data_IF_363599429374
#
_entry.id   IF_363599429374
#
_cell.length_a   1.000
_cell.length_b   1.000
_cell.length_c   1.000
_cell.angle_alpha   90.00
_cell.angle_beta   90.00
_cell.angle_gamma   90.00
#
_symmetry.space_group_name_H-M   'P 1'
#
loop_
_entity.id
_entity.type
_entity.pdbx_description
1 polymer ?
#
# COMPACT_ATOMS: atom_id res chain seq x y z
N UNK A 1 -9.72 -35.79 -5.29
CA UNK A 1 -10.97 -35.75 -6.46
C UNK A 1 -10.27 -36.26 -7.74
N UNK A 2 -9.07 -37.54 -7.37
CA UNK A 2 -8.91 -38.10 -8.84
C UNK A 2 -9.06 -37.50 -10.23
N UNK A 3 -8.93 -36.74 -10.41
CA UNK A 3 -8.47 -35.42 -11.63
C UNK A 3 -7.57 -35.33 -11.68
N UNK A 4 -7.04 -35.77 -13.15
CA UNK A 4 -5.65 -35.65 -13.35
C UNK A 4 -5.35 -34.26 -14.17
N UNK A 5 -6.35 -33.04 -13.78
CA UNK A 5 -6.02 -31.49 -13.61
C UNK A 5 -7.07 -31.16 -12.90
N UNK A 6 -6.79 -30.27 -11.90
CA UNK A 6 -7.32 -29.56 -11.37
C UNK A 6 -8.73 -28.84 -12.12
N UNK A 7 -10.13 -28.80 -11.17
CA UNK A 7 -11.04 -27.73 -12.26
C UNK A 7 -11.06 -26.52 -12.35
N UNK A 8 -10.00 -25.96 -12.08
CA UNK A 8 -9.45 -24.23 -12.22
C UNK A 8 -7.72 -24.29 -12.45
N UNK A 9 -7.00 -23.78 -13.72
CA UNK A 9 -5.92 -23.91 -13.27
C UNK A 9 -5.33 -22.18 -13.24
N UNK A 10 -4.96 -22.08 -12.53
CA UNK A 10 -4.60 -20.77 -11.65
C UNK A 10 -3.14 -20.19 -12.82
N UNK A 11 -2.07 -20.86 -12.76
CA UNK A 11 -1.51 -20.67 -14.19
C UNK A 11 -1.31 -20.26 -14.62
N UNK A 12 -2.57 -19.33 -15.56
CA UNK A 12 -2.77 -19.17 -16.84
C UNK A 12 -2.87 -17.46 -16.94
N UNK A 13 -2.89 -17.31 -18.23
CA UNK A 13 -2.97 -15.72 -18.19
C UNK A 13 -4.35 -15.19 -17.28
N UNK A 14 -5.62 -15.70 -17.21
CA UNK A 14 -6.45 -15.51 -16.55
C UNK A 14 -6.65 -15.70 -15.06
N UNK A 15 -6.00 -16.59 -14.26
CA UNK A 15 -5.43 -16.75 -13.39
C UNK A 15 -4.54 -15.52 -12.76
N UNK A 16 -3.68 -14.89 -13.33
CA UNK A 16 -2.77 -14.29 -13.38
C UNK A 16 -3.69 -12.75 -13.29
N UNK A 17 -4.35 -12.36 -13.91
CA UNK A 17 -5.75 -11.49 -14.01
C UNK A 17 -6.03 -11.35 -13.02
N UNK A 18 -6.59 -12.19 -12.52
CA UNK A 18 -7.90 -13.15 -11.51
C UNK A 18 -6.86 -12.32 -10.19
N UNK A 19 -5.80 -12.80 -9.84
CA UNK A 19 -4.67 -12.67 -8.56
C UNK A 19 -4.68 -11.13 -8.31
N UNK A 20 -4.55 -10.56 -9.58
CA UNK A 20 -3.83 -9.23 -9.37
C UNK A 20 -5.22 -8.33 -9.20
N UNK A 21 -6.21 -8.36 -10.11
CA UNK A 21 -7.85 -7.77 -9.52
C UNK A 21 -7.73 -7.72 -8.14
N UNK A 22 -8.18 -9.20 -7.64
CA UNK A 22 -8.42 -9.54 -6.41
C UNK A 22 -7.39 -8.71 -5.35
N UNK A 23 -5.83 -8.26 -5.63
CA UNK A 23 -4.97 -7.97 -4.96
C UNK A 23 -4.96 -6.75 -5.04
N UNK A 24 -5.49 -5.77 -5.81
CA UNK A 24 -5.59 -4.42 -6.31
C UNK A 24 -6.99 -3.46 -5.74
N UNK A 25 -8.21 -4.71 -5.71
CA UNK A 25 -9.38 -4.48 -6.02
C UNK A 25 -9.61 -3.38 -4.07
N UNK A 26 -9.37 -3.88 -3.23
CA UNK A 26 -9.11 -2.86 -1.86
C UNK A 26 -8.64 -1.44 -2.43
N UNK A 27 -7.88 -1.00 -2.86
CA UNK A 27 -7.20 0.46 -2.86
C UNK A 27 -8.26 0.82 -3.91
N UNK A 28 -8.83 0.65 -5.23
CA UNK A 28 -9.51 0.93 -5.84
C UNK A 28 -11.42 1.69 -5.12
N UNK A 29 -11.80 0.66 -4.20
CA UNK A 29 -13.13 0.47 -3.92
C UNK A 29 -13.17 1.62 -2.86
N UNK A 30 -11.57 1.46 -1.88
CA UNK A 30 -11.30 2.90 -0.82
C UNK A 30 -11.51 4.54 -1.52
N UNK A 31 -10.77 4.12 -2.61
CA UNK A 31 -10.46 5.92 -3.41
C UNK A 31 -11.63 6.18 -4.19
N UNK A 32 -13.31 5.17 -4.87
CA UNK A 32 -14.01 5.31 -5.69
C UNK A 32 -15.04 5.77 -4.22
N UNK A 33 -15.16 4.75 -3.01
CA UNK A 33 -15.58 5.06 -1.75
C UNK A 33 -15.73 6.56 -1.27
N UNK A 34 -14.21 6.55 -1.01
CA UNK A 34 -14.53 8.22 -0.90
C UNK A 34 -14.45 9.15 -1.42
N UNK A 35 -14.99 9.16 -2.55
CA UNK A 35 -15.44 9.94 -3.74
C UNK A 35 -16.86 10.30 -3.69
N UNK A 36 -17.34 8.58 -4.07
CA UNK A 36 -18.66 9.19 -3.84
C UNK A 36 -19.32 9.31 -2.23
N UNK A 37 -18.96 9.58 -1.11
CA UNK A 37 -18.87 9.90 -0.07
C UNK A 37 -18.99 11.19 0.20
N UNK A 38 -17.89 12.06 -0.74
CA UNK A 38 -18.06 13.64 -0.36
C UNK A 38 -18.78 13.93 -1.27
N UNK A 39 -19.46 13.59 -1.87
CA UNK A 39 -20.21 13.73 -2.88
C UNK A 39 -21.77 14.34 -2.58
N UNK A 40 -22.32 15.76 -2.61
CA UNK A 40 -23.41 16.32 -2.05
C UNK A 40 -24.38 15.54 -2.67
N UNK A 41 -25.56 15.30 -2.06
CA UNK A 41 -27.02 14.08 -2.63
C UNK A 41 -27.64 15.07 -3.08
N UNK A 42 -27.41 16.54 -3.34
CA UNK A 42 -28.38 18.01 -3.19
C UNK A 42 -28.76 17.69 -4.53
N UNK A 43 -27.98 17.42 -5.71
CA UNK A 43 -28.50 17.17 -7.06
C UNK A 43 -29.04 16.19 -7.66
N UNK A 44 -28.70 14.97 -6.66
CA UNK A 44 -29.53 14.31 -6.97
C UNK A 44 -30.68 13.79 -6.33
N UNK A 45 -31.06 15.01 -4.99
CA UNK A 45 -32.25 15.08 -4.74
C UNK A 45 -33.17 16.41 -5.72
N UNK A 46 -32.69 16.75 -5.88
CA UNK A 46 -33.58 18.02 -7.12
C UNK A 46 -33.71 17.52 -8.72
N UNK A 47 -32.96 16.37 -8.90
CA UNK A 47 -33.19 15.82 -9.71
C UNK A 47 -34.65 14.36 -9.70
N UNK A 48 -34.68 14.05 -8.24
CA UNK A 48 -35.62 13.56 -8.05
C UNK A 48 -37.06 13.79 -7.96
N UNK A 49 -36.96 15.02 -7.12
CA UNK A 49 -37.96 16.22 -6.96
C UNK A 49 -38.14 16.16 -8.40
N UNK A 50 -37.90 16.53 -9.34
CA UNK A 50 -38.14 16.94 -10.52
C UNK A 50 -38.90 15.76 -11.75
N UNK A 51 -38.76 14.46 -11.01
CA UNK A 51 -39.62 13.15 -11.43
C UNK A 51 -38.67 12.26 -12.31
N UNK A 52 -36.98 12.44 -12.17
CA UNK A 52 -36.05 11.56 -12.31
C UNK A 52 -36.35 10.15 -11.23
N UNK A 53 -36.39 8.73 -11.96
CA UNK A 53 -36.07 7.55 -11.23
C UNK A 53 -34.74 7.56 -11.00
N UNK A 54 -34.31 6.90 -10.29
CA UNK A 54 -33.13 6.40 -9.92
C UNK A 54 -32.18 6.01 -11.18
N UNK A 55 -32.49 5.17 -11.74
CA UNK A 55 -31.63 4.78 -13.05
C UNK A 55 -30.86 5.71 -13.48
N UNK A 56 -32.21 7.09 -13.43
CA UNK A 56 -31.57 8.14 -14.37
C UNK A 56 -30.56 8.86 -13.89
N UNK A 57 -30.78 9.40 -12.45
CA UNK A 57 -30.11 10.17 -11.65
C UNK A 57 -28.96 9.58 -11.70
N UNK A 58 -28.32 7.87 -11.81
CA UNK A 58 -27.17 7.74 -11.34
C UNK A 58 -26.31 7.58 -12.86
N UNK A 59 -26.90 7.27 -13.83
CA UNK A 59 -26.58 7.12 -15.31
C UNK A 59 -26.25 9.03 -15.61
N UNK A 60 -26.77 9.51 -15.17
CA UNK A 60 -26.82 11.00 -15.56
C UNK A 60 -26.11 12.27 -14.44
N UNK A 61 -26.06 11.71 -13.11
CA UNK A 61 -25.73 12.69 -12.61
C UNK A 61 -24.33 12.33 -11.57
N UNK A 62 -24.61 10.80 -10.93
CA UNK A 62 -23.64 10.14 -9.66
C UNK A 62 -22.54 9.92 -10.67
N UNK A 63 -22.39 9.11 -11.65
CA UNK A 63 -21.49 8.05 -12.29
C UNK A 63 -20.87 9.60 -13.28
N UNK A 64 -21.36 10.36 -13.90
CA UNK A 64 -21.04 11.18 -14.49
C UNK A 64 -19.89 11.78 -13.28
N UNK A 65 -20.21 12.29 -12.24
CA UNK A 65 -19.52 13.18 -11.19
C UNK A 65 -18.79 11.93 -10.69
N UNK A 66 -18.62 10.81 -10.74
CA UNK A 66 -17.60 9.63 -10.29
C UNK A 66 -16.49 9.50 -11.36
N UNK A 67 -17.30 9.65 -12.40
CA UNK A 67 -16.39 9.21 -13.63
C UNK A 67 -15.05 9.68 -13.00
N UNK A 68 -14.42 11.10 -13.06
CA UNK A 68 -12.94 11.43 -13.02
C UNK A 68 -12.44 10.54 -11.71
N UNK A 69 -12.90 10.53 -10.50
CA UNK A 69 -12.53 9.47 -9.44
C UNK A 69 -11.76 7.91 -9.50
N UNK A 70 -13.25 7.51 -10.38
CA UNK A 70 -12.84 6.26 -11.28
C UNK A 70 -12.01 6.14 -12.03
N UNK A 71 -11.51 6.99 -13.02
CA UNK A 71 -10.77 7.07 -14.38
C UNK A 71 -8.88 7.15 -12.98
N UNK A 72 -9.39 7.90 -12.47
CA UNK A 72 -8.05 7.97 -11.23
C UNK A 72 -7.53 7.04 -11.02
N UNK A 73 -8.28 5.91 -10.18
CA UNK A 73 -8.78 4.82 -9.98
C UNK A 73 -7.95 4.11 -10.96
N UNK A 74 -8.31 3.90 -11.51
CA UNK A 74 -8.07 2.59 -12.92
C UNK A 74 -6.99 3.04 -13.00
N UNK A 75 -6.33 4.25 -13.43
CA UNK A 75 -4.50 4.62 -13.35
C UNK A 75 -4.08 3.95 -12.39
N UNK A 76 -4.44 4.13 -11.31
CA UNK A 76 -3.54 3.52 -10.18
C UNK A 76 -3.68 2.40 -9.68
N UNK A 77 -4.62 2.02 -10.25
CA UNK A 77 -4.51 -0.15 -10.23
C UNK A 77 -3.87 -0.25 -11.29
N UNK A 78 -3.89 0.34 -12.51
CA UNK A 78 -2.67 0.00 -13.49
C UNK A 78 -1.42 0.28 -13.01
N UNK A 79 -1.45 1.21 -12.75
CA UNK A 79 0.34 1.26 -12.10
C UNK A 79 0.42 0.50 -10.66
N UNK A 80 -0.08 -0.15 -9.77
CA UNK A 80 0.05 -1.20 -9.00
C UNK A 80 0.46 -2.64 -9.75
N UNK A 81 -0.28 -2.44 -10.64
CA UNK A 81 -0.59 -3.97 -11.35
C UNK A 81 0.84 -4.01 -12.20
N UNK A 82 1.18 -3.15 -13.22
CA UNK A 82 2.55 -2.73 -14.21
C UNK A 82 4.03 -3.15 -13.31
N UNK A 83 4.08 -2.79 -11.83
CA UNK A 83 5.16 -2.67 -11.42
C UNK A 83 5.20 -3.66 -10.29
N UNK A 84 4.37 -4.92 -10.06
CA UNK A 84 4.07 -5.46 -9.64
C UNK A 84 5.17 -6.82 -10.01
N UNK A 85 5.99 -7.29 -8.81
CA UNK A 85 6.90 -8.73 -9.28
C UNK A 85 6.71 -9.52 -9.34
N UNK A 86 6.04 -9.82 -7.41
CA UNK A 86 5.61 -11.42 -6.84
C UNK A 86 4.22 -11.75 -7.68
N UNK A 87 3.26 -11.45 -7.88
CA UNK A 87 2.03 -12.31 -8.88
C UNK A 87 2.22 -12.67 -9.80
N UNK A 88 3.20 -11.91 -10.74
CA UNK A 88 3.85 -12.35 -11.95
C UNK A 88 5.15 -13.65 -11.90
N UNK A 89 5.52 -13.42 -11.20
CA UNK A 89 6.89 -14.34 -10.37
C UNK A 89 6.33 -15.63 -10.54
N UNK A 90 5.07 -15.76 -8.95
CA UNK A 90 4.76 -17.00 -8.80
C UNK A 90 3.58 -17.54 -9.48
N UNK A 91 2.86 -17.13 -10.51
CA UNK A 91 1.49 -17.36 -11.59
C UNK A 91 2.19 -17.39 -13.04
N UNK A 92 2.84 -16.05 -13.39
CA UNK A 92 3.13 -15.80 -14.71
C UNK A 92 4.12 -16.82 -15.37
N UNK A 93 5.55 -16.71 -14.59
CA UNK A 93 6.06 -17.43 -15.10
C UNK A 93 6.26 -18.80 -14.89
N UNK A 94 6.24 -19.81 -13.84
CA UNK A 94 5.49 -20.84 -14.27
C UNK A 94 4.32 -21.52 -15.54
N UNK A 95 3.59 -20.13 -15.90
CA UNK A 95 2.93 -20.58 -16.88
C UNK A 95 3.39 -20.37 -18.77
N UNK A 96 5.03 -19.61 -18.24
CA UNK A 96 5.48 -19.14 -19.38
C UNK A 96 5.35 -17.83 -19.84
N UNK A 97 4.40 -17.02 -19.17
CA UNK A 97 3.74 -15.33 -19.36
C UNK A 97 4.90 -15.07 -18.40
N UNK A 98 5.62 -14.11 -18.93
CA UNK A 98 6.76 -12.91 -19.01
C UNK A 98 6.04 -11.29 -18.85
N UNK A 99 6.56 -11.04 -18.02
CA UNK A 99 6.10 -9.23 -17.44
C UNK A 99 7.03 -8.65 -17.76
N UNK A 100 6.75 -7.09 -17.91
CA UNK A 100 8.15 -6.24 -17.51
C UNK A 100 9.25 -6.40 -16.31
N UNK A 101 8.63 -6.95 -15.05
CA UNK A 101 9.16 -7.09 -13.77
C UNK A 101 9.46 -8.27 -14.07
N UNK A 102 9.11 -9.52 -13.99
CA UNK A 102 9.64 -11.06 -14.43
C UNK A 102 11.17 -10.49 -15.40
N UNK A 103 10.69 -10.35 -16.43
CA UNK A 103 12.02 -9.95 -17.03
C UNK A 103 13.66 -9.12 -16.75
N UNK A 104 12.97 -8.05 -16.25
CA UNK A 104 13.79 -6.93 -15.43
C UNK A 104 14.75 -8.31 -14.39
N UNK A 105 13.98 -9.44 -13.61
CA UNK A 105 14.41 -9.84 -12.43
C UNK A 105 15.71 -11.07 -13.22
N UNK A 106 15.06 -11.72 -14.88
CA UNK A 106 15.94 -11.99 -15.65
C UNK A 106 16.93 -11.92 -15.74
N UNK A 107 17.59 -10.11 -15.86
CA UNK A 107 18.64 -9.82 -16.37
C UNK A 107 19.85 -9.54 -15.21
N UNK A 108 19.45 -10.18 -13.93
CA UNK A 108 20.48 -10.56 -12.66
C UNK A 108 20.79 -11.52 -12.74
N UNK A 109 20.49 -12.74 -13.38
CA UNK A 109 20.70 -13.76 -13.87
C UNK A 109 22.09 -13.74 -14.53
N UNK A 110 23.42 -14.75 -13.79
CA UNK A 110 24.31 -14.72 -14.03
C UNK A 110 25.12 -15.05 -15.43
N UNK A 111 25.28 -14.24 -16.75
CA UNK A 111 26.07 -13.41 -16.22
C UNK A 111 25.11 -11.92 -16.03
N UNK A 112 25.06 -10.95 -15.17
CA UNK A 112 24.40 -9.95 -15.02
C UNK A 112 24.67 -9.18 -15.84
N UNK A 113 23.36 -8.52 -16.80
CA UNK A 113 23.20 -7.66 -17.49
C UNK A 113 22.40 -6.17 -17.04
N UNK A 114 23.24 -5.88 -16.71
CA UNK A 114 23.04 -4.52 -15.46
C UNK A 114 22.68 -3.37 -16.18
N UNK A 115 23.50 -2.81 -16.88
CA UNK A 115 23.26 -2.37 -18.18
C UNK A 115 21.80 -2.21 -19.36
N UNK A 116 21.49 -3.43 -19.59
CA UNK A 116 20.24 -3.84 -20.23
C UNK A 116 19.18 -3.31 -19.29
N UNK A 117 19.21 -3.92 -17.92
CA UNK A 117 18.20 -3.91 -17.08
C UNK A 117 17.60 -2.32 -17.03
N UNK A 118 18.96 -1.36 -16.99
CA UNK A 118 18.88 0.08 -16.54
C UNK A 118 17.84 0.68 -17.26
N UNK A 119 18.56 0.24 -19.06
CA UNK A 119 17.72 0.50 -19.88
C UNK A 119 16.27 -0.21 -20.55
N UNK A 120 15.30 -0.75 -20.01
CA UNK A 120 14.31 -1.58 -20.00
C UNK A 120 13.36 -0.88 -18.52
N UNK A 121 14.28 -0.53 -17.96
CA UNK A 121 13.87 0.73 -16.68
C UNK A 121 13.62 1.94 -16.77
N UNK A 122 14.02 2.42 -17.95
CA UNK A 122 13.77 4.13 -18.44
C UNK A 122 12.19 4.09 -18.93
N UNK A 123 11.74 3.09 -20.01
CA UNK A 123 10.17 3.60 -20.54
C UNK A 123 9.07 2.98 -19.38
N UNK A 124 9.61 1.95 -18.54
CA UNK A 124 8.92 1.90 -17.37
C UNK A 124 8.76 2.89 -16.83
N UNK A 125 9.71 4.00 -16.29
CA UNK A 125 9.42 5.02 -15.45
C UNK A 125 8.98 5.94 -16.22
N UNK A 126 9.14 6.27 -17.83
CA UNK A 126 8.42 6.98 -18.84
C UNK A 126 6.92 6.91 -18.59
N UNK A 127 6.54 5.18 -18.65
CA UNK A 127 5.06 5.46 -18.38
C UNK A 127 4.25 5.61 -17.12
N UNK A 128 5.40 4.88 -16.11
CA UNK A 128 4.83 5.56 -14.63
C UNK A 128 4.88 7.42 -14.22
N UNK A 129 5.49 7.72 -15.09
CA UNK A 129 5.34 9.19 -14.62
C UNK A 129 4.74 9.98 -15.80
N UNK A 130 4.34 9.34 -16.92
CA UNK A 130 3.21 10.58 -17.30
C UNK A 130 1.81 9.59 -16.99
N UNK A 131 1.63 8.17 -16.69
CA UNK A 131 0.34 8.06 -16.53
C UNK A 131 0.13 9.00 -15.13
N UNK A 132 1.17 9.22 -13.73
CA UNK A 132 0.94 9.76 -12.96
C UNK A 132 0.45 11.18 -13.08
N UNK A 133 1.08 11.72 -13.95
CA UNK A 133 0.70 13.30 -14.64
C UNK A 133 -0.31 13.80 -15.64
N UNK A 134 -1.06 12.29 -15.77
CA UNK A 134 -2.52 12.12 -16.10
C UNK A 134 -3.45 12.17 -15.28
N UNK A 135 -3.21 11.27 -14.26
CA UNK A 135 -3.96 11.10 -13.09
C UNK A 135 -4.31 12.19 -12.20
N UNK A 136 -2.99 13.30 -11.74
CA UNK A 136 -2.95 14.05 -11.44
C UNK A 136 -3.80 15.11 -11.94
N UNK A 137 -3.73 15.71 -12.92
CA UNK A 137 -4.28 16.32 -14.04
C UNK A 137 -5.50 16.24 -14.10
N UNK A 138 -6.74 14.87 -13.90
CA UNK A 138 -7.55 14.60 -13.91
C UNK A 138 -8.47 14.84 -12.53
N UNK A 139 -7.08 15.03 -11.77
CA UNK A 139 -7.98 15.54 -10.14
C UNK A 139 -7.76 17.13 -9.98
N UNK A 140 -6.93 17.30 -10.78
CA UNK A 140 -6.66 18.76 -10.11
C UNK A 140 -7.69 19.94 -11.00
N UNK A 141 -8.50 19.54 -11.81
CA UNK A 141 -9.60 20.95 -12.63
C UNK A 141 -10.99 20.63 -11.47
N UNK A 142 -11.05 19.32 -10.92
CA UNK A 142 -12.40 19.39 -10.26
C UNK A 142 -12.30 19.04 -9.17
N UNK A 143 -12.03 20.48 -8.40
CA UNK A 143 -12.66 20.68 -7.28
C UNK A 143 -14.00 20.07 -6.47
N UNK A 144 -14.00 18.68 -5.68
CA UNK A 144 -15.20 18.60 -5.54
C UNK A 144 -15.53 20.06 -3.95
N UNK A 145 -15.51 21.08 -5.20
CA UNK A 145 -16.45 22.34 -4.43
C UNK A 145 -18.04 21.49 -4.65
N UNK A 146 -18.22 20.78 -4.26
CA UNK A 146 -19.15 20.81 -2.79
C UNK A 146 -19.07 21.75 -1.88
N UNK A 147 -19.70 22.45 -1.21
CA UNK A 147 -19.15 23.69 -0.20
C UNK A 147 -18.54 22.79 1.12
N UNK A 148 -17.77 23.61 1.95
CA UNK A 148 -17.68 23.53 3.17
C UNK A 148 -18.90 23.23 3.90
N UNK A 149 -19.93 22.37 3.50
CA UNK A 149 -21.09 22.34 4.21
C UNK A 149 -21.66 20.67 4.48
N UNK A 150 -21.40 20.45 5.52
CA UNK A 150 -21.52 18.97 6.25
C UNK A 150 -22.41 18.29 5.32
N UNK A 151 -21.78 17.20 4.93
CA UNK A 151 -22.17 16.17 3.53
C UNK A 151 -23.87 15.92 3.75
N UNK A 152 -24.74 16.41 2.83
CA UNK A 152 -26.29 16.38 3.22
C UNK A 152 -26.92 15.04 3.88
N UNK A 153 -27.67 14.84 4.66
CA UNK A 153 -28.08 13.66 4.87
C UNK A 153 -28.42 12.83 3.81
N UNK A 154 -27.78 11.59 3.58
CA UNK A 154 -28.40 10.47 2.41
C UNK A 154 -29.16 10.35 2.91
N UNK A 155 -30.51 10.13 2.32
CA UNK A 155 -31.64 9.63 2.28
C UNK A 155 -31.30 8.29 1.57
N UNK A 156 -31.36 6.82 2.68
CA UNK A 156 -31.53 4.96 2.29
C UNK A 156 -32.25 5.23 0.79
N UNK A 157 -31.57 4.66 -0.24
CA UNK A 157 -32.60 4.25 -1.42
C UNK A 157 -33.10 2.64 -0.41
N UNK A 158 -34.45 2.64 -0.53
CA UNK A 158 -35.21 1.79 -0.57
C UNK A 158 -34.72 0.76 -2.25
N UNK A 159 -34.28 -0.56 -2.04
CA UNK A 159 -33.50 -1.65 -2.84
C UNK A 159 -34.79 -2.49 -2.69
N UNK A 160 -35.64 -2.65 -1.97
CA UNK A 160 -36.45 -3.50 -1.43
C UNK A 160 -36.12 -5.18 -1.70
N UNK A 161 -36.20 -6.24 -2.48
CA UNK A 161 -35.79 -7.38 -1.93
C UNK A 161 -34.52 -7.43 -3.09
N UNK A 162 -34.23 -6.72 -3.70
CA UNK A 162 -32.89 -6.03 -4.62
C UNK A 162 -31.88 -6.09 -3.65
N UNK A 163 -31.90 -5.53 -2.58
CA UNK A 163 -31.00 -5.29 -1.22
C UNK A 163 -30.20 -6.60 -0.93
N UNK A 164 -30.68 -7.71 -1.12
CA UNK A 164 -30.25 -9.41 -1.06
C UNK A 164 -29.11 -9.54 -1.75
N UNK A 165 -29.29 -9.23 -2.86
CA UNK A 165 -28.93 -9.44 -4.58
C UNK A 165 -27.60 -8.29 -4.23
N UNK A 166 -27.84 -7.05 -3.81
CA UNK A 166 -26.84 -6.07 -3.85
C UNK A 166 -25.60 -6.83 -2.66
N UNK A 167 -26.55 -6.93 -1.38
CA UNK A 167 -25.47 -7.82 0.05
C UNK A 167 -25.03 -9.04 -0.45
N UNK A 168 -25.43 -9.90 -1.17
CA UNK A 168 -24.87 -11.19 -1.51
C UNK A 168 -23.64 -11.15 -2.82
N UNK A 169 -23.64 -9.81 -3.61
CA UNK A 169 -22.70 -9.08 -4.72
C UNK A 169 -21.59 -8.94 -3.77
N UNK A 170 -21.88 -7.69 -3.03
CA UNK A 170 -20.60 -7.09 -2.00
C UNK A 170 -19.72 -8.44 -1.24
N UNK A 171 -20.82 -8.94 -0.31
CA UNK A 171 -19.88 -10.09 0.53
C UNK A 171 -19.19 -10.90 -0.41
N UNK A 172 -19.69 -11.37 -1.65
CA UNK A 172 -19.07 -12.30 -2.34
C UNK A 172 -17.70 -11.48 -2.88
N UNK A 173 -17.73 -10.13 -3.07
CA UNK A 173 -16.63 -9.43 -3.53
C UNK A 173 -15.64 -9.63 -2.25
N UNK A 174 -15.80 -8.94 -1.11
CA UNK A 174 -15.49 -9.77 0.23
C UNK A 174 -14.93 -10.63 0.54
N UNK A 175 -15.34 -11.71 0.29
CA UNK A 175 -15.48 -12.92 0.38
C UNK A 175 -13.84 -13.37 -0.11
N UNK A 176 -14.26 -13.14 -1.30
CA UNK A 176 -13.14 -13.56 -2.43
C UNK A 176 -12.08 -12.49 -2.55
N UNK A 177 -12.14 -11.48 -2.28
CA UNK A 177 -11.04 -10.68 -2.12
C UNK A 177 -9.72 -10.44 -0.67
N UNK A 178 -10.83 -10.63 0.24
CA UNK A 178 -10.53 -10.53 1.75
C UNK A 178 -10.54 -11.94 2.28
N UNK A 179 -11.36 -12.48 2.69
CA UNK A 179 -11.99 -13.71 3.37
C UNK A 179 -11.26 -14.82 3.40
N UNK A 180 -11.37 -15.08 2.36
CA UNK A 180 -11.16 -16.38 1.90
C UNK A 180 -9.50 -16.67 1.62
N UNK A 181 -8.60 -15.40 1.00
CA UNK A 181 -6.99 -15.70 0.73
C UNK A 181 -6.72 -15.58 2.24
N UNK A 182 -7.16 -14.96 3.57
CA UNK A 182 -6.65 -14.65 4.62
C UNK A 182 -6.76 -15.73 5.21
N UNK A 183 -8.05 -16.40 4.73
CA UNK A 183 -8.69 -17.80 5.91
C UNK A 183 -7.85 -18.85 4.91
N UNK A 184 -7.53 -18.90 4.23
CA UNK A 184 -6.61 -19.86 3.43
C UNK A 184 -5.15 -20.41 4.03
N UNK A 185 -5.01 -18.90 4.21
CA UNK A 185 -2.75 -18.50 4.83
C UNK A 185 -3.15 -19.05 6.08
N UNK A 186 -3.91 -18.87 7.30
CA UNK A 186 -4.20 -18.76 8.20
C UNK A 186 -4.70 -20.28 8.32
N UNK A 187 -5.11 -21.03 7.53
CA UNK A 187 -5.77 -22.26 7.66
C UNK A 187 -4.70 -23.46 7.41
N UNK A 188 -3.63 -23.00 5.82
CA UNK A 188 -2.72 -23.72 5.76
C UNK A 188 -1.43 -23.60 6.77
N UNK A 189 -1.33 -22.68 7.50
CA UNK A 189 -0.03 -22.60 8.30
C UNK A 189 -0.28 -23.36 9.97
N UNK A 190 -1.69 -24.11 9.94
CA UNK A 190 -1.53 -24.47 11.05
C UNK A 190 -2.14 -26.53 10.66
N UNK A 191 -2.49 -26.19 9.33
CA UNK A 191 -2.53 -27.95 8.54
C UNK A 191 -0.92 -28.44 8.67
N UNK A 192 -1.33 -29.64 8.64
CA UNK A 192 0.44 -30.53 8.98
C UNK A 192 0.09 -30.70 7.26
N UNK A 193 -0.98 -30.89 6.35
CA UNK A 193 -0.71 -31.35 5.20
C UNK A 193 -1.74 -30.40 4.33
N UNK A 194 -1.72 -29.27 3.58
CA UNK A 194 -2.66 -28.24 2.77
C UNK A 194 -3.78 -29.16 2.19
N UNK A 195 -3.17 -30.00 1.56
CA UNK A 195 -3.98 -30.69 0.74
C UNK A 195 -4.91 -31.93 1.45
N UNK A 196 -4.64 -32.34 1.98
CA UNK A 196 -5.51 -33.40 3.00
C UNK A 196 -6.43 -32.12 4.26
N UNK A 197 -6.14 -30.98 4.19
CA UNK A 197 -7.02 -30.03 5.50
C UNK A 197 -8.46 -30.35 5.41
N UNK A 198 -9.16 -30.31 4.28
CA UNK A 198 -9.86 -30.06 4.10
C UNK A 198 -11.14 -31.71 4.38
N UNK A 199 -10.14 -32.65 4.31
CA UNK A 199 -10.91 -34.11 4.82
C UNK A 199 -11.08 -34.73 6.25
N UNK A 200 -9.59 -34.09 6.70
CA UNK A 200 -9.69 -34.48 8.12
C UNK A 200 -8.53 -33.51 9.03
N UNK A 201 -9.52 -32.57 9.57
CA UNK A 201 -8.97 -31.41 9.60
C UNK A 201 -8.17 -31.60 11.14
N UNK A 202 -6.66 -31.36 11.36
CA UNK A 202 -5.87 -31.54 12.46
C UNK A 202 -4.29 -30.18 12.51
N UNK A 203 -4.26 -29.95 13.68
CA UNK A 203 -3.79 -28.36 13.94
C UNK A 203 -2.91 -29.13 14.52
N UNK A 204 -1.27 -28.55 13.57
CA UNK A 204 0.17 -28.43 14.29
C UNK A 204 0.71 -27.67 14.09
N UNK A 205 2.14 -27.25 14.46
CA UNK A 205 2.53 -25.63 14.60
C UNK A 205 3.93 -26.11 14.23
N UNK A 206 4.13 -27.39 13.72
CA UNK A 206 5.34 -27.80 12.93
C UNK A 206 6.03 -27.17 12.28
N UNK A 207 4.99 -26.65 11.24
CA UNK A 207 5.44 -25.21 10.49
C UNK A 207 6.27 -24.07 10.70
N UNK A 208 5.78 -23.57 11.87
CA UNK A 208 6.08 -22.38 12.97
C UNK A 208 7.54 -22.77 13.63
N UNK A 209 7.57 -23.76 13.76
CA UNK A 209 8.64 -24.57 14.43
C UNK A 209 10.06 -24.40 12.81
N UNK A 210 9.75 -25.13 11.86
CA UNK A 210 9.89 -24.76 10.88
C UNK A 210 10.33 -23.56 9.56
N UNK A 211 9.62 -22.67 9.95
CA UNK A 211 10.45 -21.20 9.79
C UNK A 211 11.18 -20.88 10.47
N UNK A 212 10.84 -20.67 12.20
CA UNK A 212 11.64 -19.97 12.97
C UNK A 212 13.02 -20.49 13.39
N UNK A 213 12.77 -22.07 13.28
CA UNK A 213 14.44 -22.50 14.13
C UNK A 213 14.57 -23.41 13.19
N UNK A 214 14.31 -24.24 11.81
CA UNK A 214 15.10 -24.73 11.24
C UNK A 214 15.47 -24.57 9.91
N UNK A 215 14.47 -23.52 9.29
CA UNK A 215 15.05 -22.48 8.30
C UNK A 215 16.07 -21.32 8.88
N UNK A 216 17.56 -21.42 8.05
CA UNK A 216 18.27 -20.98 8.40
C UNK A 216 17.95 -19.31 7.94
N UNK A 217 17.35 -18.75 7.06
CA UNK A 217 16.70 -17.74 6.53
C UNK A 217 15.41 -16.91 7.51
N UNK A 218 14.38 -17.67 8.30
CA UNK A 218 13.16 -18.01 8.52
C UNK A 218 13.44 -16.55 9.81
N UNK A 219 13.70 -16.89 10.99
CA UNK A 219 14.17 -16.02 12.24
C UNK A 219 14.58 -14.89 12.11
N UNK A 220 15.71 -14.88 10.97
CA UNK A 220 16.68 -13.63 10.45
C UNK A 220 15.76 -12.58 9.71
N UNK A 221 14.53 -13.28 8.50
CA UNK A 221 14.12 -12.06 7.87
C UNK A 221 13.15 -11.57 8.90
N UNK A 222 12.61 -12.23 9.48
CA UNK A 222 11.71 -11.88 10.79
C UNK A 222 12.05 -10.59 11.11
N UNK A 223 12.95 -10.30 11.66
CA UNK A 223 13.75 -9.21 12.55
C UNK A 223 14.45 -7.93 11.31
N UNK A 224 14.94 -8.76 10.04
CA UNK A 224 15.60 -7.69 9.19
C UNK A 224 14.36 -7.06 9.03
N UNK A 225 13.61 -7.63 8.19
CA UNK A 225 12.30 -6.51 8.02
C UNK A 225 11.56 -6.06 8.82
N UNK A 226 11.45 -5.99 10.72
CA UNK A 226 11.05 -5.28 11.26
C UNK A 226 12.05 -3.95 11.51
N UNK A 227 13.20 -4.48 11.55
CA UNK A 227 14.35 -3.75 12.02
C UNK A 227 14.40 -2.25 10.55
N UNK A 228 13.79 -2.53 9.12
CA UNK A 228 14.03 -1.81 7.84
C UNK A 228 12.94 -0.88 7.90
N UNK A 229 11.80 -1.93 8.44
CA UNK A 229 10.65 -0.88 8.77
C UNK A 229 10.34 0.06 9.39
N UNK A 230 10.55 -0.31 10.82
CA UNK A 230 10.59 0.66 11.75
C UNK A 230 11.72 1.40 11.68
N UNK A 231 12.41 1.28 11.11
CA UNK A 231 13.77 2.61 10.98
C UNK A 231 13.19 3.43 9.68
N UNK A 232 13.04 2.66 8.36
CA UNK A 232 12.41 3.72 7.77
C UNK A 232 11.06 4.41 7.80
N UNK A 233 10.05 3.81 8.53
CA UNK A 233 8.92 4.28 9.22
C UNK A 233 9.30 5.62 9.78
N UNK A 234 10.14 5.44 10.99
CA UNK A 234 10.72 6.43 12.15
C UNK A 234 11.68 7.77 11.00
N UNK A 235 12.67 7.56 10.76
CA UNK A 235 13.65 8.00 9.69
C UNK A 235 12.59 8.92 8.73
N UNK A 236 11.93 8.21 8.10
CA UNK A 236 10.94 8.63 6.84
C UNK A 236 9.94 10.16 7.82
N UNK A 237 9.19 9.47 8.71
CA UNK A 237 8.33 10.34 9.73
C UNK A 237 8.94 11.81 9.71
N UNK A 238 10.55 11.25 10.35
CA UNK A 238 10.91 12.70 10.66
C UNK A 238 11.42 14.11 9.47
N UNK A 239 12.00 12.97 8.46
CA UNK A 239 12.37 13.98 7.49
C UNK A 239 10.72 14.28 6.55
N UNK A 240 9.39 13.78 6.94
CA UNK A 240 8.48 14.09 6.39
C UNK A 240 7.57 15.09 7.27
N UNK A 241 8.00 15.55 8.94
CA UNK A 241 7.85 16.57 9.62
C UNK A 241 8.70 17.54 9.20
N UNK A 242 9.78 17.49 9.00
CA UNK A 242 10.56 18.37 8.56
C UNK A 242 10.04 19.34 7.35
N UNK A 243 9.83 18.40 6.72
CA UNK A 243 10.40 18.89 5.07
C UNK A 243 8.64 19.34 4.76
N UNK A 244 6.93 18.80 5.70
CA UNK A 244 6.02 19.37 6.01
C UNK A 244 6.06 21.07 6.38
N UNK A 245 6.55 20.92 7.88
CA UNK A 245 6.69 22.16 8.67
C UNK A 245 7.90 23.31 7.62
N UNK A 246 8.82 22.72 7.19
CA UNK A 246 9.44 24.13 5.65
C UNK A 246 8.39 24.51 5.01
N UNK A 247 7.66 23.21 4.67
CA UNK A 247 7.14 24.07 3.30
C UNK A 247 5.68 24.58 3.72
N UNK A 248 5.14 24.45 4.85
CA UNK A 248 3.92 25.14 4.98
C UNK A 248 4.19 26.74 5.68
N UNK A 249 5.00 26.33 6.55
CA UNK A 249 5.56 27.90 7.08
C UNK A 249 6.05 28.34 6.00
N UNK A 250 6.80 27.96 4.80
CA UNK A 250 7.12 29.05 3.96
C UNK A 250 8.61 29.09 4.19
N UNK A 251 9.42 28.44 5.15
CA UNK A 251 10.49 28.78 6.04
C UNK A 251 11.76 29.39 4.48
N UNK A 252 11.58 28.24 3.96
CA UNK A 252 12.85 28.15 2.47
C UNK A 252 12.10 28.99 1.40
N UNK A 253 12.65 29.79 0.45
CA UNK A 253 12.42 30.65 -0.44
C UNK A 253 11.65 29.67 -1.48
N UNK A 254 12.21 28.43 -1.81
CA UNK A 254 11.82 27.68 -2.76
C UNK A 254 11.26 26.05 -2.51
N UNK A 255 10.33 25.95 -1.04
CA UNK A 255 9.75 24.92 -0.66
C UNK A 255 9.49 23.89 -1.05
N UNK A 256 8.66 24.42 -2.07
CA UNK A 256 7.79 23.81 -3.45
C UNK A 256 8.57 22.66 -3.64
N UNK A 257 10.08 22.97 -4.21
CA UNK A 257 11.20 21.86 -4.32
C UNK A 257 10.91 21.10 -3.69
N UNK A 258 11.31 20.89 -1.92
CA UNK A 258 11.35 19.74 -1.53
C UNK A 258 9.63 19.29 -0.95
N UNK A 259 8.97 19.29 -1.59
CA UNK A 259 7.52 19.14 -1.25
C UNK A 259 7.63 17.95 -2.87
N UNK A 260 8.34 18.56 -3.74
CA UNK A 260 8.44 18.11 -5.07
C UNK A 260 9.28 16.65 -5.03
N UNK A 261 10.63 16.93 -4.18
CA UNK A 261 11.52 15.99 -3.95
C UNK A 261 10.92 14.76 -2.88
N UNK A 262 10.34 15.33 -2.26
CA UNK A 262 9.46 14.39 -1.26
C UNK A 262 8.57 13.27 -1.46
N UNK A 263 7.81 14.10 -2.70
CA UNK A 263 7.25 13.26 -3.33
C UNK A 263 7.11 12.49 -5.03
N UNK A 264 8.63 12.90 -5.18
CA UNK A 264 9.40 12.67 -6.94
C UNK A 264 9.14 11.14 -6.42
N UNK A 265 9.88 10.14 -5.28
CA UNK A 265 10.11 8.54 -5.32
C UNK A 265 8.41 7.78 -5.93
N UNK A 266 7.41 8.40 -5.58
CA UNK A 266 6.17 7.96 -6.21
C UNK A 266 5.73 7.65 -7.23
N UNK A 267 6.53 8.28 -8.59
CA UNK A 267 6.83 7.70 -9.93
C UNK A 267 7.73 6.85 -10.11
N UNK A 268 8.66 6.12 -9.22
CA UNK A 268 9.47 4.91 -9.46
C UNK A 268 9.02 4.21 -8.95
N UNK A 269 8.50 2.93 -10.11
CA UNK A 269 8.53 1.71 -9.76
C UNK A 269 9.79 0.61 -8.85
N UNK A 270 9.23 -0.12 -8.07
CA UNK A 270 9.97 -0.96 -7.19
C UNK A 270 11.38 -1.68 -7.72
N UNK A 271 10.57 -2.11 -8.50
CA UNK A 271 12.03 -3.23 -9.40
C UNK A 271 13.07 -1.85 -10.05
N UNK A 272 12.26 -0.92 -10.57
CA UNK A 272 13.19 0.05 -11.56
C UNK A 272 14.18 0.89 -10.23
N UNK A 273 13.57 1.21 -9.31
CA UNK A 273 14.31 1.70 -8.18
C UNK A 273 15.73 0.82 -7.33
N UNK A 274 15.23 -0.36 -7.49
CA UNK A 274 16.58 -1.31 -7.12
C UNK A 274 17.41 -1.78 -8.28
N UNK A 275 16.92 -1.52 -9.04
CA UNK A 275 17.78 -1.85 -10.76
C UNK A 275 18.94 -0.08 -10.21
N UNK A 276 18.36 0.99 -9.77
CA UNK A 276 19.22 1.97 -9.50
C UNK A 276 20.15 1.89 -8.04
N UNK A 277 19.54 1.73 -7.36
CA UNK A 277 20.29 1.40 -6.18
C UNK A 277 21.59 0.27 -6.18
N UNK A 278 21.08 -0.57 -6.82
CA UNK A 278 22.29 -1.79 -7.23
C UNK A 278 23.44 -1.15 -8.09
N UNK A 279 23.27 -0.24 -9.60
CA UNK A 279 24.01 0.56 -10.18
C UNK A 279 24.75 1.54 -9.31
N UNK A 280 24.28 2.31 -8.47
CA UNK A 280 24.92 3.28 -7.24
C UNK A 280 25.74 2.74 -6.31
N UNK A 281 25.14 1.76 -5.87
CA UNK A 281 25.78 1.42 -4.32
C UNK A 281 26.53 -0.21 -4.54
N UNK A 282 26.55 -0.74 -5.43
CA UNK A 282 27.24 -2.17 -5.56
C UNK A 282 28.99 -2.11 -5.75
N UNK A 283 29.38 -0.87 -6.20
CA UNK A 283 30.62 -0.63 -6.19
C UNK A 283 31.30 0.71 -5.87
N UNK A 284 32.78 0.78 -5.52
CA UNK A 284 33.39 1.82 -4.67
C UNK A 284 32.51 3.36 -5.58
N UNK A 285 32.54 4.29 -4.82
CA UNK A 285 33.36 4.24 -3.07
C UNK A 285 32.38 4.03 -2.27
N UNK A 286 30.92 3.90 -2.34
CA UNK A 286 30.19 3.70 -1.01
C UNK A 286 29.57 2.40 -1.52
N UNK A 287 29.88 1.06 -0.95
CA UNK A 287 29.21 -0.17 -1.26
C UNK A 287 28.09 -0.20 -0.36
N UNK A 288 26.99 -0.11 -0.76
CA UNK A 288 25.64 -0.66 0.17
C UNK A 288 25.32 -1.86 0.05
N UNK A 289 25.35 -2.69 -0.86
CA UNK A 289 25.01 -3.92 -1.50
C UNK A 289 25.54 -5.25 -0.92
N UNK A 290 24.65 -5.91 -0.10
CA UNK A 290 25.33 -6.57 0.54
C UNK A 290 24.77 -6.24 2.02
N UNK A 291 24.56 -5.46 2.40
CA UNK A 291 24.02 -4.96 3.93
C UNK A 291 22.83 -4.38 3.71
N UNK A 292 21.99 -4.55 5.05
CA UNK A 292 20.56 -3.78 5.58
C UNK A 292 20.54 -2.31 4.52
N UNK A 293 21.52 -1.29 4.62
CA UNK A 293 21.32 -0.53 4.52
C UNK A 293 20.73 0.10 3.29
N UNK A 294 21.16 -0.91 2.34
CA UNK A 294 20.60 -0.88 0.48
C UNK A 294 19.10 -0.85 0.74
N UNK A 295 18.92 -1.49 1.14
CA UNK A 295 16.91 -2.25 1.41
C UNK A 295 16.34 -1.06 2.18
N UNK A 296 17.01 -0.52 3.67
CA UNK A 296 16.90 0.58 4.48
C UNK A 296 16.67 1.91 3.47
N UNK A 297 17.74 2.62 2.69
CA UNK A 297 17.39 3.25 1.60
C UNK A 297 16.23 2.96 0.63
N UNK A 298 15.78 2.02 0.06
CA UNK A 298 14.88 1.15 -1.15
C UNK A 298 13.57 1.80 -0.40
N UNK A 299 13.61 1.15 1.12
CA UNK A 299 12.08 1.81 1.66
C UNK A 299 11.73 2.98 2.15
N UNK A 300 13.05 3.49 2.73
CA UNK A 300 12.66 5.28 3.07
C UNK A 300 12.60 5.92 1.63
N UNK A 301 13.29 5.92 0.67
CA UNK A 301 12.46 6.41 -0.67
C UNK A 301 12.13 6.34 -0.94
N UNK A 302 11.57 5.27 -1.10
CA UNK A 302 9.93 4.85 -1.62
C UNK A 302 8.66 4.80 -1.26
N UNK A 303 8.28 4.91 0.22
CA UNK A 303 7.66 4.78 1.14
C UNK A 303 7.35 6.45 1.99
N UNK A 304 9.08 7.60 1.53
CA UNK A 304 8.40 8.97 2.24
C UNK A 304 7.62 9.27 1.93
N UNK A 305 6.82 9.37 0.12
CA UNK A 305 5.72 9.84 0.22
C UNK A 305 4.34 10.05 0.89
N UNK A 306 4.05 8.34 1.11
CA UNK A 306 3.15 8.85 2.17
C UNK A 306 3.07 9.16 3.75
N UNK A 307 4.87 9.04 3.94
CA UNK A 307 4.49 9.73 5.47
C UNK A 307 4.28 11.57 4.92
N UNK A 308 5.22 12.04 4.04
CA UNK A 308 5.05 12.89 3.41
C UNK A 308 3.42 13.60 3.37
N UNK A 309 2.87 13.04 2.58
CA UNK A 309 1.35 13.48 2.60
C UNK A 309 0.96 13.53 3.71
N UNK A 310 0.91 12.36 4.97
CA UNK A 310 0.28 12.08 6.07
C UNK A 310 0.35 13.46 7.12
N UNK A 311 2.11 14.24 7.16
CA UNK A 311 2.60 15.06 8.22
C UNK A 311 2.19 16.61 7.38
N UNK A 312 2.03 16.36 5.56
CA UNK A 312 1.70 17.65 5.80
C UNK A 312 0.25 18.14 6.00
N UNK A 313 -0.66 17.48 6.13
CA UNK A 313 -1.87 17.34 5.94
C UNK A 313 -2.19 17.36 7.62
N UNK A 314 -1.44 17.22 8.21
CA UNK A 314 -1.64 17.07 9.53
C UNK A 314 -0.57 18.75 9.97
N UNK A 315 0.60 18.99 9.78
CA UNK A 315 0.70 20.40 9.76
C UNK A 315 -0.12 21.46 9.48
N UNK A 316 -0.77 21.18 8.27
CA UNK A 316 -1.46 22.36 7.50
C UNK A 316 -2.72 22.53 8.58
N UNK A 317 -3.43 21.50 9.26
CA UNK A 317 -4.44 21.81 10.52
C UNK A 317 -4.05 22.30 11.39
N UNK A 318 -2.75 22.60 11.63
CA UNK A 318 -2.35 23.55 12.64
C UNK A 318 -2.02 24.92 12.60
N UNK A 319 -2.99 25.81 13.36
CA UNK A 319 -2.67 27.52 12.87
C UNK A 319 -1.84 27.59 13.55
N UNK A 320 -0.84 28.61 12.31
CA UNK A 320 0.47 29.44 12.78
C UNK A 320 0.62 30.26 14.01
N UNK A 321 -0.62 30.57 14.26
CA UNK A 321 -0.83 31.55 15.80
C UNK A 321 -1.00 30.78 16.52
N UNK A 322 -0.46 30.01 17.05
CA UNK A 322 -0.23 28.89 18.24
C UNK A 322 1.65 29.41 18.18
N UNK A 323 2.17 29.02 17.34
CA UNK A 323 4.09 29.21 17.32
C UNK A 323 3.85 30.02 17.44
N UNK A 324 3.62 31.43 16.71
CA UNK A 324 3.61 32.76 17.02
C UNK A 324 3.76 33.29 17.86
N UNK A 325 2.43 33.35 18.88
CA UNK A 325 2.06 33.28 20.47
C UNK A 325 3.37 33.10 21.45
N UNK A 326 3.92 31.34 20.97
CA UNK A 326 5.10 31.28 21.76
C UNK A 326 6.66 31.56 21.40
N UNK A 327 6.67 32.44 20.04
CA UNK A 327 7.50 33.32 19.52
C UNK A 327 7.91 34.30 20.21
N UNK A 328 6.71 35.10 20.46
CA UNK A 328 6.30 36.32 21.59
C UNK A 328 6.72 36.35 22.99
N UNK A 329 6.66 35.08 23.48
CA UNK A 329 6.74 34.28 24.58
C UNK A 329 8.12 33.97 24.81
N UNK A 330 9.25 34.83 23.53
CA UNK A 330 10.26 33.76 23.64
C UNK A 330 11.25 32.42 23.61
N UNK A 331 9.85 31.83 22.77
CA UNK A 331 10.34 30.32 22.40
C UNK A 331 11.18 30.31 20.71
N UNK A 332 11.99 29.31 21.08
CA UNK A 332 12.52 29.05 19.01
C UNK A 332 11.59 28.89 18.19
N UNK A 333 12.07 28.90 16.91
CA UNK A 333 11.11 28.18 16.01
C UNK A 333 10.91 26.41 16.11
N UNK A 334 12.19 26.01 16.68
CA UNK A 334 12.15 24.32 16.91
C UNK A 334 11.65 24.78 18.45
N UNK A 335 11.60 24.68 19.18
CA UNK A 335 10.69 24.64 20.54
C UNK A 335 9.31 25.02 20.08
N UNK A 336 8.99 25.94 19.45
CA UNK A 336 7.72 25.68 19.17
C UNK A 336 7.26 24.65 18.32
N UNK A 337 8.18 23.80 17.69
CA UNK A 337 7.66 22.41 16.45
C UNK A 337 8.09 21.69 18.06
N UNK A 338 8.49 22.08 18.72
CA UNK A 338 8.81 20.41 19.77
C UNK A 338 7.58 20.38 20.48
N UNK A 339 7.53 21.59 21.03
CA UNK A 339 6.16 21.54 22.41
C UNK A 339 5.11 22.09 21.96
N UNK A 340 4.56 22.27 20.56
CA UNK A 340 3.00 22.89 20.40
C UNK A 340 2.79 22.19 19.18
N UNK A 341 3.70 22.05 18.00
CA UNK A 341 3.28 21.46 16.97
C UNK A 341 3.35 19.93 16.79
N UNK A 342 4.41 19.10 16.93
CA UNK A 342 4.60 18.04 17.07
C UNK A 342 3.63 17.59 17.97
N UNK A 343 3.26 17.56 19.50
CA UNK A 343 2.06 17.26 20.24
C UNK A 343 0.83 17.29 19.47
N UNK A 344 0.48 18.44 18.92
CA UNK A 344 -0.96 18.61 18.42
C UNK A 344 -1.29 17.44 16.86
N UNK A 345 0.22 17.31 16.41
CA UNK A 345 0.10 16.59 15.31
C UNK A 345 0.18 14.70 15.34
N UNK A 346 0.46 14.49 16.88
CA UNK A 346 1.12 13.17 16.61
C UNK A 346 0.06 12.35 15.92
N UNK A 347 -1.27 12.44 16.06
CA UNK A 347 -1.95 11.61 14.82
C UNK A 347 -1.73 11.36 14.07
N UNK A 348 -1.60 12.45 13.11
CA UNK A 348 -1.00 11.99 12.03
C UNK A 348 0.23 12.19 11.69
N UNK A 349 1.18 12.08 12.69
CA UNK A 349 2.58 11.68 12.95
C UNK A 349 2.61 10.09 12.72
N UNK A 350 1.45 9.05 13.18
CA UNK A 350 1.58 7.94 13.92
C UNK A 350 0.60 7.14 12.34
N UNK A 351 0.03 7.78 12.13
CA UNK A 351 -0.57 7.49 10.50
C UNK A 351 0.37 7.58 9.61
N UNK A 352 1.01 8.29 9.24
CA UNK A 352 2.42 8.45 8.57
C UNK A 352 3.51 7.17 8.88
N UNK A 353 3.06 7.28 10.29
CA UNK A 353 4.58 5.93 10.67
C UNK A 353 3.65 4.69 9.66
N UNK A 354 2.63 4.52 10.16
CA UNK A 354 2.01 3.20 9.45
C UNK A 354 1.95 3.10 8.76
N UNK A 355 1.57 4.14 7.52
CA UNK A 355 1.46 4.38 6.02
C UNK A 355 2.82 4.11 5.37
N UNK A 356 3.99 3.76 6.11
CA UNK A 356 5.08 3.66 5.72
C UNK A 356 5.76 2.55 6.04
N UNK A 357 5.25 1.95 7.27
CA UNK A 357 5.44 0.78 8.02
C UNK A 357 5.00 -0.47 6.94
N UNK A 358 3.86 -0.63 6.81
CA UNK A 358 2.73 -1.27 6.67
C UNK A 358 3.59 -2.30 5.01
N UNK A 359 3.66 -1.16 3.99
CA UNK A 359 4.24 -1.49 2.79
C UNK A 359 5.72 -1.90 2.78
N UNK A 360 6.36 -1.45 3.66
CA UNK A 360 7.93 -1.72 3.82
C UNK A 360 8.10 -2.78 4.29
N UNK A 361 7.40 -3.63 4.97
CA UNK A 361 7.84 -4.60 6.43
C UNK A 361 7.66 -5.97 4.84
N UNK A 362 6.38 -5.83 3.68
CA UNK A 362 6.24 -6.85 3.05
C UNK A 362 6.77 -6.12 1.63
N UNK A 363 7.79 -5.38 1.16
CA UNK A 363 7.90 -4.86 0.00
C UNK A 363 9.12 -6.12 -0.66
N UNK A 364 8.24 -6.40 -1.73
CA UNK A 364 9.36 -7.56 -2.26
C UNK A 364 10.07 -7.17 -3.71
N UNK A 365 9.70 -6.37 -4.29
CA UNK A 365 10.15 -5.96 -5.56
C UNK A 365 11.14 -4.91 -5.45
N UNK A 366 11.47 -4.23 -4.55
CA UNK A 366 12.95 -3.37 -4.46
C UNK A 366 13.62 -4.63 -3.83
N UNK A 367 13.13 -5.76 -3.10
CA UNK A 367 14.12 -6.53 -1.80
C UNK A 367 14.40 -7.84 -2.72
N UNK A 368 14.14 -8.25 -3.78
CA UNK A 368 13.99 -9.49 -4.46
C UNK A 368 15.72 -9.40 -5.47
N UNK A 369 16.08 -7.74 -5.52
CA UNK A 369 17.12 -7.35 -6.76
C UNK A 369 18.34 -7.24 -5.78
N UNK A 370 17.90 -6.71 -4.31
CA UNK A 370 18.89 -6.01 -3.60
C UNK A 370 19.39 -7.14 -2.44
N UNK A 371 18.86 -7.99 -2.03
CA UNK A 371 18.64 -9.11 -0.42
C UNK A 371 20.12 -9.60 -0.75
N UNK A 372 21.13 -10.21 -0.16
CA UNK A 372 21.98 -11.33 -0.21
C UNK A 372 21.50 -12.19 1.32
N UNK A 373 22.22 -13.48 1.13
CA UNK A 373 22.20 -14.28 2.36
C UNK A 373 21.55 -13.65 3.69
N UNK A 374 22.92 -12.50 4.15
CA UNK A 374 22.74 -12.18 5.29
C UNK A 374 21.76 -10.95 5.47
N UNK A 375 20.82 -10.72 4.27
CA UNK A 375 20.27 -9.20 4.24
C UNK A 375 18.75 -9.77 4.05
N UNK A 376 18.34 -10.87 3.81
CA UNK A 376 17.08 -11.65 4.14
C UNK A 376 15.82 -11.30 4.60
N UNK A 377 14.91 -10.68 4.08
CA UNK A 377 13.70 -9.76 4.30
C UNK A 377 12.68 -11.15 4.39
N UNK A 378 11.03 -10.97 4.88
CA UNK A 378 10.26 -11.83 5.31
C UNK A 378 9.69 -11.91 3.70
N UNK A 379 9.47 -10.63 3.26
CA UNK A 379 9.05 -10.61 1.36
C UNK A 379 9.94 -12.01 0.45
N UNK A 380 11.21 -11.71 0.45
CA UNK A 380 12.14 -12.66 -0.11
C UNK A 380 12.07 -14.11 0.83
N UNK A 381 12.03 -14.17 1.98
CA UNK A 381 11.90 -15.97 2.74
C UNK A 381 10.72 -16.43 2.19
N UNK A 382 9.52 -15.56 2.21
CA UNK A 382 8.55 -16.49 1.53
C UNK A 382 8.34 -16.49 -0.06
N UNK A 383 9.09 -15.64 -0.55
CA UNK A 383 9.51 -16.33 -2.12
C UNK A 383 10.66 -18.05 -2.26
N UNK A 384 11.57 -17.56 -1.33
CA UNK A 384 12.15 -18.68 -1.40
C UNK A 384 11.73 -19.60 -0.79
N UNK A 385 10.94 -19.66 0.03
CA UNK A 385 9.65 -20.78 0.55
C UNK A 385 9.04 -21.52 -0.76
N UNK A 386 8.44 -20.89 -1.34
CA UNK A 386 7.87 -20.73 -2.65
C UNK A 386 8.28 -21.45 -4.20
N UNK A 387 9.63 -21.11 -3.96
CA UNK A 387 10.69 -22.13 -5.08
C UNK A 387 11.31 -23.49 -4.12
N UNK A 388 10.81 -23.69 -3.01
CA UNK A 388 11.47 -24.50 -2.22
C UNK A 388 9.79 -25.85 -2.15
N UNK A 389 8.72 -25.31 -3.36
CA UNK A 389 7.44 -25.97 -3.19
C UNK A 389 6.99 -26.10 -1.62
N UNK A 390 6.91 -24.85 -0.15
CA UNK A 390 7.15 -25.34 0.89
C UNK A 390 5.64 -24.64 1.09
N UNK A 391 4.87 -24.76 0.85
CA UNK A 391 3.33 -24.12 0.62
C UNK A 391 3.11 -23.38 2.52
N UNK A 392 3.29 -24.80 3.15
CA UNK A 392 2.36 -24.53 4.79
C UNK A 392 3.89 -23.54 5.13
N UNK A 393 4.83 -23.66 4.58
CA UNK A 393 5.89 -22.29 5.01
C UNK A 393 5.88 -21.11 4.62
N UNK A 394 5.22 -21.12 3.68
CA UNK A 394 5.00 -19.97 3.40
C UNK A 394 3.61 -19.36 3.61
N UNK A 395 2.58 -20.11 3.85
CA UNK A 395 1.72 -19.90 5.08
C UNK A 395 1.59 -19.58 6.51
N UNK A 396 2.87 -20.35 6.97
CA UNK A 396 3.35 -19.50 8.45
C UNK A 396 3.74 -18.33 8.45
N UNK A 397 4.77 -18.27 7.33
CA UNK A 397 5.67 -16.58 7.42
C UNK A 397 4.21 -15.64 6.88
N UNK A 398 3.20 -15.84 6.16
CA UNK A 398 2.43 -15.06 5.94
C UNK A 398 1.56 -14.87 6.61
N UNK A 399 0.96 -15.96 7.47
CA UNK A 399 0.58 -15.45 8.72
C UNK A 399 1.23 -14.52 9.94
N UNK A 400 2.67 -15.24 10.14
CA UNK A 400 3.23 -14.22 11.04
C UNK A 400 3.22 -12.49 10.60
N UNK A 401 3.29 -12.46 9.24
CA UNK A 401 3.61 -11.48 8.30
C UNK A 401 1.63 -10.52 8.98
N UNK A 402 1.08 -11.51 8.72
CA UNK A 402 -0.31 -10.54 9.38
C UNK A 402 -0.36 -10.59 10.20
N UNK A 403 -0.29 -10.77 11.52
CA UNK A 403 0.06 -11.02 12.94
C UNK A 403 1.02 -9.46 12.91
N UNK A 404 2.13 -9.69 12.60
CA UNK A 404 2.99 -8.15 12.96
C UNK A 404 1.95 -7.14 12.45
N UNK A 405 1.64 -6.94 10.92
CA UNK A 405 0.64 -5.74 10.55
C UNK A 405 -0.45 -5.66 11.71
N UNK A 406 -1.36 -6.58 11.82
CA UNK A 406 -2.32 -6.59 12.69
C UNK A 406 -2.18 -5.84 14.15
N UNK A 407 -1.17 -6.50 14.46
CA UNK A 407 -0.56 -5.98 16.22
C UNK A 407 -0.07 -4.51 16.04
N UNK A 408 0.14 -3.78 14.88
CA UNK A 408 1.09 -2.63 14.75
C UNK A 408 -0.06 -1.45 14.31
N UNK A 409 -0.99 -2.35 13.73
CA UNK A 409 -2.65 -1.27 13.36
C UNK A 409 -3.42 -0.99 14.79
N UNK A 410 -3.29 -2.76 15.34
CA UNK A 410 -4.25 -2.43 16.88
C UNK A 410 -3.42 -1.57 18.07
N UNK A 411 -2.02 -1.61 17.62
CA UNK A 411 -1.16 -0.67 18.45
C UNK A 411 -1.53 0.82 18.32
N UNK A 412 -1.25 1.17 17.18
CA UNK A 412 -2.01 2.40 16.34
C UNK A 412 -3.17 3.27 17.67
N UNK A 413 -3.65 1.88 16.94
CA UNK A 413 -5.46 2.93 16.89
C UNK A 413 -5.48 2.82 18.58
N UNK A 414 -4.85 1.61 19.40
CA UNK A 414 -4.83 2.20 20.74
C UNK A 414 -4.46 3.06 21.34
N UNK A 415 -3.30 3.75 20.70
CA UNK A 415 -2.37 5.21 21.16
C UNK A 415 -3.00 5.96 21.01
N UNK A 416 -4.10 6.47 19.85
CA UNK A 416 -4.68 7.28 19.94
C UNK A 416 -6.13 7.40 19.97
N UNK A 417 -6.87 6.54 21.20
CA UNK A 417 -7.15 6.04 21.53
C UNK A 417 -8.94 6.18 21.08
N UNK A 418 -8.58 4.99 19.75
CA UNK A 418 -9.34 4.88 18.78
C UNK A 418 -9.97 5.63 17.99
N UNK A 419 -9.14 6.44 17.29
CA UNK A 419 -9.75 7.53 16.76
C UNK A 419 -9.29 7.22 15.02
N UNK A 420 -8.31 6.01 14.76
CA UNK A 420 -7.44 5.65 13.51
C UNK A 420 -8.89 5.05 12.99
N UNK A 421 -9.36 4.45 13.10
CA UNK A 421 -10.46 3.23 12.59
C UNK A 421 -11.71 4.21 12.34
N UNK A 422 -11.91 5.25 12.78
CA UNK A 422 -13.23 6.34 12.37
C UNK A 422 -14.32 5.87 12.84
N UNK A 423 -14.38 5.66 14.19
CA UNK A 423 -16.20 5.59 14.77
C UNK A 423 -16.82 6.24 14.04
N UNK A 424 -17.82 5.06 13.28
CA UNK A 424 -19.05 6.24 12.68
C UNK A 424 -19.77 7.04 13.94
N UNK A 425 -19.81 8.48 14.09
CA UNK A 425 -20.49 9.37 14.70
C UNK A 425 -20.97 8.37 15.85
N UNK A 426 -20.30 8.53 17.04
CA UNK A 426 -20.57 8.60 18.43
C UNK A 426 -21.32 10.01 18.70
N UNK A 427 -22.69 10.23 18.41
CA UNK A 427 -23.66 11.30 19.36
C UNK A 427 -23.02 10.90 20.52
N UNK A 428 -22.12 12.17 21.07
CA UNK A 428 -21.68 12.17 22.98
C UNK A 428 -22.61 13.48 22.83
N UNK A 429 -23.71 12.61 24.12
CA UNK A 429 -24.79 13.52 24.40
C UNK A 429 -24.14 14.80 25.08
#
# INVERSE_FOLDING_TARGET
TGASRGLLDVYTMTGLVLVSVASTFPLAFILVYNTLEMMSGDVEEAARVLGAGTVRVTWTITLPLALPAIVASLILMFLETIILYGVPAMIGVPARIYVLTTQLFSLFEWPPKIGVAAAISLPLLLVTAVLLVIQRRLLAHRSFATNRGKGGRRRPIDLGPLRFVALGLSGLVLLFTLVLPYAVIVWASVSPVWVRALSAPSFSLDHYRFVLLEFTSGSRSIWNSLVTAVIAASIGVVIAVVVAYLTERRIVRHAAWLSFLAMAPLVIPGMVFAVGLFGAYSQPPLVLYGTLWILMLAYLTKFLPFAFMSCHAAVQSVYPELEHAANVLGASRVRALRDITVPMIKAGLLGGWILVFIPAIKELSSSILLFTAPTTVIATAIFDLYQLPSWEGVAALSTILLVLNGVVIAAGNWALGGRLLGRPGGSGA
#
